data_IF_660733712505
#
_entry.id   IF_660733712505
#
_cell.length_a   1.000
_cell.length_b   1.000
_cell.length_c   1.000
_cell.angle_alpha   90.00
_cell.angle_beta   90.00
_cell.angle_gamma   90.00
#
_symmetry.space_group_name_H-M   'P 1'
#
loop_
_entity.id
_entity.type
_entity.pdbx_description
1 polymer ?
#
# COMPACT_ATOMS: atom_id res chain seq x y z
N UNK A 1 -2.55 -8.22 -24.75
CA UNK A 1 -3.56 -7.32 -24.46
C UNK A 1 -2.88 -6.94 -22.84
N UNK A 2 -3.18 -4.92 -23.17
CA UNK A 2 -2.50 -4.87 -21.76
C UNK A 2 -3.58 -4.42 -20.58
N UNK A 3 -3.94 -5.72 -20.12
CA UNK A 3 -4.20 -6.00 -18.65
C UNK A 3 -4.21 -4.67 -17.63
N UNK A 4 -2.86 -4.18 -17.35
CA UNK A 4 -2.81 -3.26 -16.60
C UNK A 4 -3.74 -2.07 -16.60
N UNK A 5 -3.31 -1.48 -18.03
CA UNK A 5 -3.95 -0.41 -18.35
C UNK A 5 -5.92 -0.59 -18.15
N UNK A 6 -5.84 -1.81 -18.58
CA UNK A 6 -7.58 -2.45 -18.31
C UNK A 6 -8.13 -1.66 -17.17
N UNK A 7 -7.27 -2.37 -15.99
CA UNK A 7 -7.25 -2.44 -14.40
C UNK A 7 -7.56 -1.03 -13.93
N UNK A 8 -6.42 -0.10 -14.43
CA UNK A 8 -7.02 1.23 -14.31
C UNK A 8 -8.04 1.73 -14.62
N UNK A 9 -8.68 1.78 -16.14
CA UNK A 9 -9.82 2.13 -16.29
C UNK A 9 -10.41 1.68 -15.41
N UNK A 10 -10.77 0.55 -15.15
CA UNK A 10 -11.68 -0.10 -14.45
C UNK A 10 -11.37 0.61 -12.30
N UNK A 11 -10.50 0.68 -12.23
CA UNK A 11 -9.97 1.10 -11.10
C UNK A 11 -10.28 2.40 -10.88
N UNK A 12 -10.60 3.30 -11.81
CA UNK A 12 -11.05 4.82 -12.31
C UNK A 12 -12.47 4.78 -12.23
N UNK A 13 -13.58 3.29 -12.61
CA UNK A 13 -15.09 3.60 -12.23
C UNK A 13 -15.47 3.16 -11.01
N UNK A 14 -14.44 3.42 -10.07
CA UNK A 14 -15.00 2.47 -8.67
C UNK A 14 -15.11 0.93 -8.29
N UNK A 15 -15.02 0.65 -9.47
CA UNK A 15 -15.05 -1.04 -9.20
C UNK A 15 -13.83 -2.13 -8.59
N UNK A 16 -13.88 -1.68 -7.59
CA UNK A 16 -12.41 -2.43 -7.24
C UNK A 16 -12.43 -4.18 -7.35
N UNK A 17 -13.32 -4.32 -6.82
CA UNK A 17 -13.13 -6.12 -7.16
C UNK A 17 -12.76 -6.48 -8.60
N UNK A 18 -14.02 -5.74 -9.43
CA UNK A 18 -13.05 -6.08 -11.09
C UNK A 18 -11.69 -5.59 -11.16
N UNK A 19 -11.48 -4.53 -10.82
CA UNK A 19 -9.82 -3.69 -10.77
C UNK A 19 -8.53 -5.01 -10.06
N UNK A 20 -9.22 -5.53 -9.31
CA UNK A 20 -8.15 -6.50 -8.52
C UNK A 20 -8.20 -7.76 -9.47
N UNK A 21 -9.18 -7.96 -9.53
CA UNK A 21 -8.93 -9.41 -10.79
C UNK A 21 -8.32 -9.11 -12.04
N UNK A 22 -8.29 -8.13 -12.59
CA UNK A 22 -7.84 -7.54 -13.75
C UNK A 22 -5.63 -7.17 -13.83
N UNK A 23 -5.72 -6.40 -12.08
CA UNK A 23 -4.56 -6.11 -11.76
C UNK A 23 -3.90 -7.72 -11.33
N UNK A 24 -4.44 -8.78 -10.77
CA UNK A 24 -3.58 -9.84 -10.82
C UNK A 24 -3.71 -10.54 -11.81
N UNK A 25 -4.11 -10.66 -13.22
CA UNK A 25 -4.30 -10.87 -14.28
C UNK A 25 -2.93 -10.27 -15.00
N UNK A 26 -2.63 -9.05 -14.90
CA UNK A 26 -1.45 -8.06 -15.48
C UNK A 26 -0.55 -8.47 -14.52
N UNK A 27 -0.51 -8.99 -13.14
CA UNK A 27 0.76 -9.81 -12.40
C UNK A 27 1.16 -10.65 -13.07
N UNK A 28 0.59 -11.58 -13.34
CA UNK A 28 0.22 -13.21 -13.98
C UNK A 28 0.84 -12.87 -15.29
N UNK A 29 0.92 -12.06 -16.10
CA UNK A 29 1.53 -11.36 -17.42
C UNK A 29 2.96 -10.73 -17.46
N UNK A 30 3.16 -10.48 -15.77
CA UNK A 30 4.23 -9.32 -16.17
C UNK A 30 3.99 -8.13 -16.48
N UNK A 31 2.74 -7.65 -16.80
CA UNK A 31 2.26 -6.21 -17.09
C UNK A 31 2.65 -5.64 -15.81
N UNK A 32 3.87 -4.95 -15.93
CA UNK A 32 4.27 -4.06 -14.81
C UNK A 32 3.48 -4.55 -13.63
N UNK A 33 4.58 -5.69 -13.11
CA UNK A 33 3.96 -6.56 -12.07
C UNK A 33 3.74 -5.85 -10.84
N UNK A 34 5.19 -5.13 -10.62
CA UNK A 34 5.25 -4.15 -9.37
C UNK A 34 4.09 -3.30 -8.85
N UNK A 35 3.77 -2.93 -10.00
CA UNK A 35 2.51 -1.80 -9.82
C UNK A 35 1.45 -2.13 -9.62
N UNK A 36 1.30 -3.59 -10.38
CA UNK A 36 -0.11 -4.42 -10.44
C UNK A 36 -0.24 -4.38 -9.43
N UNK A 37 0.76 -5.36 -8.49
CA UNK A 37 0.22 -5.71 -6.98
C UNK A 37 0.05 -4.81 -6.30
N UNK A 38 0.88 -3.21 -6.47
CA UNK A 38 0.53 -2.17 -5.71
C UNK A 38 -0.73 -2.04 -5.45
N UNK A 39 -1.15 -1.80 -6.97
CA UNK A 39 -2.67 -0.89 -6.98
C UNK A 39 -3.68 -2.16 -6.97
N UNK A 40 -3.39 -3.15 -6.64
CA UNK A 40 -4.79 -4.25 -6.71
C UNK A 40 -4.20 -3.83 -5.11
N UNK A 41 -3.42 -4.21 -3.99
CA UNK A 41 -3.43 -3.86 -2.61
C UNK A 41 -3.94 -2.24 -2.28
N UNK A 42 -3.91 -1.59 -2.98
CA UNK A 42 -4.67 -0.03 -2.83
C UNK A 42 -6.49 -0.28 -2.91
N UNK A 43 -6.24 -0.98 -3.98
CA UNK A 43 -7.60 -1.59 -4.22
C UNK A 43 -8.49 -2.35 -2.73
N UNK A 44 -7.49 -3.23 -2.13
CA UNK A 44 -8.18 -3.80 -0.47
C UNK A 44 -8.42 -3.10 0.19
N UNK A 45 -7.36 -1.72 0.15
CA UNK A 45 -7.58 -0.31 1.11
C UNK A 45 -9.16 0.24 1.08
N UNK A 46 -9.22 0.01 -0.19
CA UNK A 46 -10.69 0.65 -0.67
C UNK A 46 -11.67 0.15 -0.25
N UNK A 47 -11.62 -1.21 -0.34
CA UNK A 47 -12.68 -2.28 0.30
C UNK A 47 -12.49 -2.41 1.86
N UNK A 48 -11.17 -1.36 2.84
CA UNK A 48 -10.92 -1.71 4.05
C UNK A 48 -10.85 -3.34 4.56
N UNK A 49 -10.23 -3.81 3.38
CA UNK A 49 -9.60 -5.14 3.70
C UNK A 49 -7.85 -5.49 3.75
N UNK A 50 -7.65 -4.65 4.79
CA UNK A 50 -6.05 -4.04 5.11
C UNK A 50 -5.33 -5.55 4.99
N UNK A 51 -6.08 -6.40 5.56
CA UNK A 51 -5.13 -7.53 6.13
C UNK A 51 -4.55 -8.61 4.72
N UNK A 52 -5.56 -8.36 3.52
CA UNK A 52 -5.29 -8.69 2.19
C UNK A 52 -4.72 -7.93 1.68
N UNK A 53 -4.24 -6.99 2.22
CA UNK A 53 -3.43 -5.80 1.24
C UNK A 53 -2.07 -5.82 1.72
N UNK A 54 -1.88 -6.28 2.75
CA UNK A 54 0.05 -6.64 3.40
C UNK A 54 0.42 -7.47 2.55
N UNK A 55 0.33 -8.44 2.39
CA UNK A 55 0.95 -9.24 1.45
C UNK A 55 1.42 -8.86 -0.07
N UNK A 56 0.14 -8.06 -0.09
CA UNK A 56 0.93 -7.78 -1.88
C UNK A 56 1.67 -6.47 -1.93
N UNK A 57 1.58 -5.71 -1.05
CA UNK A 57 2.50 -4.74 -0.49
C UNK A 57 3.90 -5.05 -0.04
N UNK A 58 4.04 -6.05 0.18
CA UNK A 58 5.06 -6.88 0.68
C UNK A 58 5.79 -7.51 -0.66
N UNK A 59 5.21 -8.17 -1.57
CA UNK A 59 5.41 -8.39 -3.37
C UNK A 59 5.90 -7.62 -3.89
N UNK A 60 5.26 -6.28 -4.24
CA UNK A 60 5.53 -5.14 -4.50
C UNK A 60 6.76 -4.68 -4.17
N UNK A 61 7.67 -4.57 -2.99
CA UNK A 61 8.67 -3.90 -2.51
C UNK A 61 9.57 -5.45 -2.90
N UNK A 62 9.03 -6.55 -2.88
CA UNK A 62 10.46 -6.86 -3.16
C UNK A 62 10.86 -7.09 -4.59
N UNK A 63 9.83 -6.78 -5.89
CA UNK A 63 10.52 -6.32 -6.84
C UNK A 63 10.96 -5.02 -7.30
N UNK A 64 10.05 -3.87 -6.31
CA UNK A 64 10.47 -2.71 -6.50
C UNK A 64 10.25 -1.84 -5.28
N UNK A 65 11.44 -1.37 -4.37
CA UNK A 65 11.15 -1.11 -3.05
C UNK A 65 10.99 0.56 -3.46
N UNK A 66 9.49 1.33 -3.14
CA UNK A 66 9.47 2.77 -3.10
C UNK A 66 8.38 3.11 -2.29
N UNK A 67 9.00 4.31 -2.11
CA UNK A 67 8.62 5.12 -1.33
C UNK A 67 6.86 4.90 -0.45
N UNK A 68 6.26 5.42 -1.15
CA UNK A 68 5.14 4.98 -1.61
C UNK A 68 4.11 3.84 -1.24
N UNK A 69 5.01 2.46 -1.52
CA UNK A 69 4.80 1.18 -1.30
C UNK A 69 4.98 0.87 0.73
N UNK A 70 5.89 1.49 0.83
CA UNK A 70 6.41 1.34 2.25
C UNK A 70 4.98 2.19 3.06
N UNK A 71 4.52 3.45 2.46
CA UNK A 71 3.74 4.38 3.03
C UNK A 71 2.20 3.43 3.53
N UNK A 72 1.78 2.73 2.01
CA UNK A 72 0.77 2.40 2.04
C UNK A 72 0.42 0.83 3.19
N UNK A 73 1.68 0.02 2.87
CA UNK A 73 1.91 -0.57 4.26
C UNK A 73 1.73 -0.75 5.52
N UNK A 74 2.58 0.68 5.50
CA UNK A 74 2.28 1.09 7.09
C UNK A 74 1.27 1.59 7.52
N UNK A 75 0.09 2.04 6.29
CA UNK A 75 -1.32 2.77 6.84
C UNK A 75 -2.13 1.21 6.95
N UNK A 76 -1.86 -0.05 6.42
CA UNK A 76 -2.95 -1.23 6.37
C UNK A 76 -2.16 -1.55 7.60
N UNK A 77 -0.63 -1.34 8.56
CA UNK A 77 -0.46 -1.96 10.08
C UNK A 77 -1.29 -1.34 10.90
N UNK A 78 -1.19 -0.02 10.82
CA UNK A 78 -1.74 1.11 11.59
C UNK A 78 -3.27 0.65 11.91
N UNK A 79 -4.11 0.20 10.77
CA UNK A 79 -5.16 0.06 10.42
C UNK A 79 -5.74 -1.25 11.43
N UNK A 80 -4.63 -2.35 11.00
CA UNK A 80 -4.70 -3.28 12.19
C UNK A 80 -4.19 -3.34 13.85
N UNK A 81 -4.33 -2.09 13.56
CA UNK A 81 -3.58 -2.05 15.14
C UNK A 81 -2.44 -2.15 15.23
N UNK A 82 -1.45 -2.76 14.46
CA UNK A 82 -0.04 -3.25 14.64
C UNK A 82 1.18 -1.58 14.67
N UNK A 83 1.15 -1.42 16.11
CA UNK A 83 1.98 0.10 15.84
C UNK A 83 3.12 0.19 15.51
N UNK A 84 3.64 -1.33 16.28
CA UNK A 84 5.06 -1.03 16.21
C UNK A 84 5.67 -1.00 14.86
N UNK A 85 4.62 -2.10 13.75
CA UNK A 85 5.09 -2.59 12.33
C UNK A 85 4.98 -1.06 11.42
N UNK A 86 3.87 -0.24 12.06
CA UNK A 86 2.89 0.72 11.34
C UNK A 86 4.53 1.88 11.00
N UNK A 87 4.68 2.14 12.48
CA UNK A 87 6.10 2.72 12.45
C UNK A 87 7.25 2.97 11.55
N UNK A 88 7.78 1.35 11.88
CA UNK A 88 8.78 0.60 10.99
C UNK A 88 9.22 1.25 9.74
N UNK A 89 7.52 0.57 8.96
CA UNK A 89 7.51 1.40 7.48
C UNK A 89 7.12 2.63 7.54
N UNK A 90 6.17 3.16 8.14
CA UNK A 90 6.42 5.09 7.98
C UNK A 90 7.46 5.48 8.05
N UNK A 91 8.81 5.24 8.74
CA UNK A 91 9.99 5.62 8.69
C UNK A 91 10.85 5.00 7.46
N UNK A 92 10.37 3.82 7.31
CA UNK A 92 11.24 2.87 5.99
C UNK A 92 11.08 4.13 4.80
N UNK A 93 9.33 4.80 4.47
CA UNK A 93 8.67 5.57 3.62
C UNK A 93 9.87 6.89 3.72
N UNK A 94 9.87 7.18 4.98
CA UNK A 94 10.42 8.69 4.89
C UNK A 94 11.87 8.77 4.90
N UNK A 95 12.26 7.57 4.84
CA UNK A 95 13.77 7.75 4.76
C UNK A 95 14.01 7.83 3.43
N UNK A 96 13.01 7.20 2.12
CA UNK A 96 13.24 7.15 1.22
C UNK A 96 12.48 8.57 0.45
N UNK A 97 11.88 8.85 1.10
CA UNK A 97 11.56 10.29 0.53
C UNK A 97 11.43 11.30 1.48
N UNK A 98 12.16 11.78 2.11
CA UNK A 98 12.04 12.70 3.32
C UNK A 98 11.24 14.16 2.97
N UNK A 99 10.92 14.30 1.84
CA UNK A 99 10.08 15.41 1.66
C UNK A 99 8.53 15.09 1.71
N UNK A 100 8.26 13.90 2.05
CA UNK A 100 7.15 13.30 2.45
C UNK A 100 6.21 13.77 3.67
N UNK A 101 5.34 15.20 3.66
CA UNK A 101 4.57 15.75 4.71
C UNK A 101 3.62 14.61 4.92
N UNK A 102 3.28 13.41 4.18
CA UNK A 102 2.26 12.52 4.96
C UNK A 102 2.94 11.64 5.62
N UNK A 103 4.12 11.27 5.29
CA UNK A 103 4.97 10.15 6.11
C UNK A 103 4.84 10.99 7.61
N UNK A 104 5.63 11.95 7.55
CA UNK A 104 5.99 12.97 8.90
C UNK A 104 5.18 13.02 10.20
N UNK A 105 3.91 13.08 9.37
CA UNK A 105 2.39 13.99 10.03
C UNK A 105 1.87 12.16 10.59
N UNK A 106 2.08 11.04 9.80
CA UNK A 106 1.60 10.05 10.85
C UNK A 106 2.94 9.37 11.58
N UNK A 107 4.08 9.37 11.44
CA UNK A 107 4.88 9.12 12.36
C UNK A 107 4.81 10.10 13.50
N UNK A 108 4.61 11.26 13.44
CA UNK A 108 4.09 12.11 14.50
C UNK A 108 2.85 11.28 15.52
N UNK A 109 2.06 11.43 14.95
CA UNK A 109 0.85 11.16 15.14
C UNK A 109 0.81 9.76 15.77
N UNK A 110 1.58 8.59 15.27
CA UNK A 110 2.26 7.39 16.23
C UNK A 110 3.04 7.82 17.45
N UNK A 111 3.70 8.21 17.45
CA UNK A 111 4.24 8.65 18.45
C UNK A 111 4.12 9.27 20.07
N UNK A 112 3.21 10.26 19.06
CA UNK A 112 2.02 10.75 20.10
C UNK A 112 1.31 9.97 20.55
N UNK A 113 0.78 8.97 20.46
CA UNK A 113 -0.22 7.63 20.67
C UNK A 113 0.23 7.29 21.37
N UNK A 114 1.59 6.93 21.43
CA UNK A 114 2.50 6.21 22.60
C UNK A 114 2.78 6.78 23.91
N UNK A 115 3.03 8.26 23.77
CA UNK A 115 3.37 9.11 24.91
C UNK A 115 1.42 9.28 25.58
N UNK A 116 0.87 9.29 25.04
CA UNK A 116 -0.54 9.33 25.71
C UNK A 116 -0.86 8.11 26.53
N UNK A 117 0.09 6.84 25.91
CA UNK A 117 -0.73 5.68 26.81
C UNK A 117 0.02 5.16 28.16
N UNK A 118 -0.70 4.92 29.07
CA UNK A 118 -0.35 4.95 30.27
C UNK A 118 0.27 3.86 30.77
#
# INVERSE_FOLDING_TARGET
MDYFQKANDIYNTKDYNRAIALYKKAAEMKDNEAGSLYNSAVCFIHLKEYEKAIPLFHNAINLRPESKYFFNLAYCYAMCLNKPKALYYFNTAWTLNNEDEDCEKAINLLLKSYRIAP
#
